data_IF_483913275144
#
_entry.id   IF_483913275144
#
_cell.length_a   1.000
_cell.length_b   1.000
_cell.length_c   1.000
_cell.angle_alpha   90.00
_cell.angle_beta   90.00
_cell.angle_gamma   90.00
#
_symmetry.space_group_name_H-M   'P 1'
#
loop_
_entity.id
_entity.type
_entity.pdbx_description
1 polymer ?
#
# COMPACT_ATOMS: atom_id res chain seq x y z
N UNK A 1 -7.04 85.53 34.62
CA UNK A 1 -6.58 84.47 33.93
C UNK A 1 -7.02 83.69 33.32
N UNK A 2 -6.22 83.96 31.76
CA UNK A 2 -6.84 82.85 30.77
C UNK A 2 -8.20 82.45 30.58
N UNK A 3 -9.34 82.36 29.72
CA UNK A 3 -8.51 81.74 28.08
C UNK A 3 -9.62 82.27 27.09
N UNK A 4 -8.81 82.43 26.06
CA UNK A 4 -9.63 83.19 24.75
C UNK A 4 -10.91 81.85 24.05
N UNK A 5 -12.09 82.11 24.29
CA UNK A 5 -12.93 81.13 23.19
C UNK A 5 -13.56 81.54 21.83
N UNK A 6 -12.21 81.50 20.60
CA UNK A 6 -12.29 81.79 19.63
C UNK A 6 -13.23 80.49 19.02
N UNK A 7 -14.04 80.84 17.68
CA UNK A 7 -14.75 79.84 16.99
C UNK A 7 -14.08 78.55 15.94
N UNK A 8 -15.04 77.32 16.55
CA UNK A 8 -14.66 76.19 15.92
C UNK A 8 -15.88 75.76 15.45
N UNK A 9 -16.19 76.05 14.14
CA UNK A 9 -17.07 75.22 13.18
C UNK A 9 -16.50 74.25 12.07
N UNK A 10 -17.06 73.13 12.01
CA UNK A 10 -16.39 71.93 11.34
C UNK A 10 -17.04 70.60 11.88
N UNK A 11 -17.71 69.39 11.58
CA UNK A 11 -17.89 68.82 9.57
C UNK A 11 -19.34 68.39 9.58
N UNK A 12 -19.66 68.36 8.76
CA UNK A 12 -20.85 66.56 8.61
C UNK A 12 -20.08 65.74 8.32
N UNK A 13 -20.15 64.42 8.78
CA UNK A 13 -19.50 63.11 8.85
C UNK A 13 -20.39 63.00 6.68
N UNK A 14 -19.23 63.09 6.87
CA UNK A 14 -19.31 62.21 4.70
C UNK A 14 -19.21 61.17 5.13
N UNK A 15 -19.69 59.71 5.27
CA UNK A 15 -19.18 58.91 4.71
C UNK A 15 -19.14 58.64 3.68
N UNK A 16 -18.01 58.27 3.20
CA UNK A 16 -17.67 58.17 1.55
C UNK A 16 -17.36 56.32 1.58
N UNK A 17 -18.90 56.15 1.20
CA UNK A 17 -18.79 54.52 0.81
C UNK A 17 -18.98 55.49 -0.54
N UNK A 18 -17.87 55.04 -1.39
CA UNK A 18 -18.03 54.87 -3.12
C UNK A 18 -18.80 54.46 -3.41
N UNK A 19 -19.90 54.81 -3.89
CA UNK A 19 -20.91 54.30 -4.80
C UNK A 19 -20.41 53.71 -6.05
N UNK A 20 -20.32 51.96 -6.13
CA UNK A 20 -19.54 51.61 -7.20
C UNK A 20 -20.72 51.56 -8.04
N UNK A 21 -21.05 52.01 -9.12
CA UNK A 21 -22.17 51.68 -10.41
C UNK A 21 -21.39 50.44 -11.52
N UNK A 22 -22.38 49.53 -11.77
CA UNK A 22 -21.95 48.15 -12.32
C UNK A 22 -22.84 48.56 -13.53
N UNK A 23 -23.76 49.36 -13.99
CA UNK A 23 -24.95 49.14 -15.01
C UNK A 23 -24.19 48.88 -16.72
N UNK A 24 -24.24 48.44 -17.27
CA UNK A 24 -23.50 47.89 -18.45
C UNK A 24 -23.03 46.96 -19.10
N UNK A 25 -22.57 46.07 -17.39
CA UNK A 25 -21.25 45.01 -17.74
C UNK A 25 -21.86 44.12 -18.56
N UNK A 26 -20.98 43.59 -19.28
CA UNK A 26 -21.44 42.21 -20.25
C UNK A 26 -20.28 41.39 -19.83
N UNK A 27 -20.26 40.25 -19.52
CA UNK A 27 -19.01 38.71 -19.94
C UNK A 27 -19.53 37.69 -20.52
N UNK A 28 -18.87 36.78 -20.52
CA UNK A 28 -19.25 35.35 -20.99
C UNK A 28 -19.23 34.70 -20.28
N UNK A 29 -18.70 35.17 -18.97
CA UNK A 29 -18.20 34.29 -17.45
C UNK A 29 -18.56 35.17 -16.35
N UNK A 30 -17.90 34.91 -15.27
CA UNK A 30 -18.71 35.72 -13.99
C UNK A 30 -17.65 37.11 -13.60
N UNK A 31 -18.81 37.82 -13.47
CA UNK A 31 -18.52 39.27 -13.11
C UNK A 31 -18.71 39.41 -11.34
N UNK A 32 -17.55 40.11 -11.17
CA UNK A 32 -17.33 39.78 -9.42
C UNK A 32 -17.24 41.26 -9.09
N UNK A 33 -17.23 42.54 -7.95
CA UNK A 33 -16.95 43.49 -7.41
C UNK A 33 -15.57 43.20 -6.33
N UNK A 34 -15.63 42.49 -6.10
CA UNK A 34 -14.35 42.34 -5.15
C UNK A 34 -13.62 40.97 -4.87
N UNK A 35 -13.62 40.09 -4.61
CA UNK A 35 -12.78 38.92 -4.52
C UNK A 35 -13.83 37.83 -4.60
N UNK A 36 -12.92 37.30 -5.85
CA UNK A 36 -13.54 35.69 -5.84
C UNK A 36 -12.81 34.87 -6.08
N UNK A 37 -12.85 34.03 -4.87
CA UNK A 37 -12.46 33.06 -4.05
C UNK A 37 -12.69 31.36 -4.72
N UNK A 38 -12.25 30.97 -5.88
CA UNK A 38 -12.28 29.66 -6.46
C UNK A 38 -11.82 28.73 -5.24
N UNK A 39 -12.14 27.50 -4.78
CA UNK A 39 -11.70 26.60 -4.47
C UNK A 39 -11.44 25.30 -5.52
N UNK A 40 -10.52 25.30 -6.56
CA UNK A 40 -10.63 24.31 -7.16
C UNK A 40 -9.70 22.69 -6.17
N UNK A 41 -11.09 22.25 -6.07
CA UNK A 41 -10.54 20.87 -5.42
C UNK A 41 -9.87 19.89 -6.76
N UNK A 42 -8.69 19.70 -7.20
CA UNK A 42 -8.10 18.65 -8.35
C UNK A 42 -8.08 17.38 -6.66
N UNK A 43 -8.05 16.29 -7.36
CA UNK A 43 -7.93 15.59 -6.58
C UNK A 43 -6.38 15.02 -6.90
N UNK A 44 -5.63 14.97 -6.31
CA UNK A 44 -4.08 14.54 -6.64
C UNK A 44 -4.26 13.46 -7.50
N UNK A 45 -3.12 13.20 -8.14
CA UNK A 45 -3.11 11.96 -9.06
C UNK A 45 -2.99 11.07 -8.34
N UNK A 46 -4.08 9.89 -7.81
CA UNK A 46 -3.63 9.23 -7.32
C UNK A 46 -2.49 8.62 -7.58
N UNK A 47 -1.46 8.63 -6.71
CA UNK A 47 -0.01 8.12 -7.11
C UNK A 47 -0.09 6.79 -6.89
N UNK A 48 -0.33 6.05 -8.16
CA UNK A 48 0.07 4.55 -8.95
C UNK A 48 1.12 4.03 -8.21
N UNK A 49 0.39 2.81 -6.97
CA UNK A 49 0.77 2.38 -5.91
C UNK A 49 2.28 1.48 -7.14
N UNK A 50 3.29 1.41 -6.47
CA UNK A 50 4.40 0.56 -6.98
C UNK A 50 4.03 -0.51 -7.71
N UNK A 51 2.81 -1.62 -6.68
CA UNK A 51 2.02 -2.77 -7.86
C UNK A 51 1.41 -2.24 -8.87
N UNK A 52 0.95 -1.21 -8.87
CA UNK A 52 0.72 -1.32 -10.23
C UNK A 52 1.34 -0.43 -11.26
N UNK A 53 2.10 0.40 -10.63
CA UNK A 53 3.08 0.84 -11.91
C UNK A 53 3.75 -0.71 -12.52
N UNK A 54 4.13 -1.71 -11.85
CA UNK A 54 4.72 -2.98 -12.20
C UNK A 54 3.57 -3.65 -13.03
N UNK A 55 2.36 -3.37 -12.68
CA UNK A 55 1.19 -4.69 -13.10
C UNK A 55 1.34 -3.83 -14.39
N UNK A 56 1.46 -2.54 -14.85
CA UNK A 56 1.32 -1.78 -16.26
C UNK A 56 2.26 -2.36 -17.07
N UNK A 57 3.52 -2.54 -16.26
CA UNK A 57 4.73 -2.95 -17.23
C UNK A 57 4.65 -4.85 -17.62
N UNK A 58 4.21 -5.17 -16.78
CA UNK A 58 3.77 -6.82 -16.63
C UNK A 58 2.73 -6.67 -17.66
N UNK A 59 1.74 -6.20 -18.50
CA UNK A 59 0.81 -5.58 -19.57
C UNK A 59 1.38 -5.63 -20.62
N UNK A 60 2.54 -4.74 -20.30
CA UNK A 60 3.44 -4.38 -21.69
C UNK A 60 4.59 -5.67 -22.34
N UNK A 61 4.74 -6.17 -20.98
CA UNK A 61 5.80 -7.45 -21.45
C UNK A 61 5.22 -8.38 -21.97
N UNK A 62 3.96 -8.97 -21.33
CA UNK A 62 2.88 -9.86 -21.93
C UNK A 62 2.47 -9.45 -23.74
N UNK A 63 2.36 -8.37 -23.70
CA UNK A 63 2.01 -7.86 -25.38
C UNK A 63 2.97 -7.82 -26.18
N UNK A 64 4.19 -7.58 -25.83
CA UNK A 64 5.19 -7.04 -26.32
C UNK A 64 6.20 -8.73 -26.43
N UNK A 65 5.94 -9.38 -25.68
CA UNK A 65 6.18 -11.06 -25.44
C UNK A 65 7.97 -10.82 -24.98
N UNK A 66 8.16 -9.77 -24.58
CA UNK A 66 9.43 -9.62 -23.71
C UNK A 66 9.42 -10.56 -22.34
N UNK A 67 10.87 -11.38 -23.01
CA UNK A 67 10.88 -12.10 -21.37
C UNK A 67 12.24 -11.70 -20.97
N UNK A 68 12.05 -11.84 -19.48
CA UNK A 68 13.47 -11.63 -18.55
C UNK A 68 14.10 -13.01 -18.55
N UNK A 69 15.50 -12.61 -18.88
CA UNK A 69 16.88 -13.74 -19.15
C UNK A 69 17.02 -14.15 -17.67
N UNK A 70 16.76 -14.05 -16.85
CA UNK A 70 17.76 -13.97 -15.68
C UNK A 70 16.26 -13.83 -14.58
N UNK A 71 16.53 -14.29 -13.12
CA UNK A 71 15.68 -13.60 -12.03
C UNK A 71 16.36 -12.64 -11.89
N UNK A 72 15.33 -11.32 -11.46
CA UNK A 72 15.64 -10.37 -10.79
C UNK A 72 16.15 -10.21 -9.20
N UNK A 73 17.19 -9.93 -9.00
CA UNK A 73 18.11 -9.56 -7.75
C UNK A 73 17.08 -9.51 -6.54
N UNK A 74 16.36 -9.09 -6.45
CA UNK A 74 15.41 -8.86 -5.28
C UNK A 74 14.55 -9.91 -5.14
N UNK A 75 13.93 -10.56 -5.77
CA UNK A 75 13.23 -12.26 -5.76
C UNK A 75 14.66 -13.02 -5.23
N UNK A 76 15.58 -13.12 -6.20
CA UNK A 76 16.79 -13.74 -5.67
C UNK A 76 16.96 -13.68 -4.48
N UNK A 77 17.40 -12.53 -3.27
CA UNK A 77 17.47 -12.56 -2.27
C UNK A 77 16.74 -13.47 -1.51
N UNK A 78 15.64 -13.95 -1.97
CA UNK A 78 14.54 -14.52 -0.85
C UNK A 78 15.09 -16.14 -1.19
N UNK A 79 15.49 -16.62 -2.09
CA UNK A 79 15.62 -17.99 -2.39
C UNK A 79 16.76 -18.41 -1.78
N UNK A 80 17.74 -17.61 -0.75
CA UNK A 80 18.55 -18.15 0.08
C UNK A 80 17.96 -18.49 1.54
N UNK A 81 18.03 -19.36 1.70
CA UNK A 81 17.57 -20.33 3.31
C UNK A 81 18.51 -19.61 4.31
N UNK A 82 17.52 -18.69 5.49
CA UNK A 82 17.80 -18.49 6.36
C UNK A 82 17.81 -19.23 8.01
N UNK A 83 18.50 -20.37 8.04
CA UNK A 83 18.29 -21.02 9.49
C UNK A 83 19.36 -20.19 10.37
N UNK A 84 18.70 -19.69 11.54
CA UNK A 84 19.00 -19.12 12.89
C UNK A 84 19.10 -20.15 14.10
N UNK A 85 18.05 -20.57 14.34
CA UNK A 85 17.20 -21.73 15.27
C UNK A 85 17.43 -23.18 15.54
N UNK A 86 17.59 -23.47 14.40
CA UNK A 86 17.53 -24.64 14.00
C UNK A 86 16.33 -25.50 14.05
N UNK A 87 15.10 -24.65 13.53
CA UNK A 87 14.10 -25.20 13.31
C UNK A 87 13.87 -24.56 11.75
N UNK A 88 14.03 -25.54 10.74
CA UNK A 88 14.19 -25.56 9.56
C UNK A 88 12.94 -25.39 8.71
N UNK A 89 12.72 -25.19 7.43
CA UNK A 89 11.79 -25.46 7.07
C UNK A 89 10.13 -25.11 7.68
N UNK A 90 8.99 -25.23 6.71
CA UNK A 90 7.66 -25.17 6.76
C UNK A 90 6.92 -26.22 7.74
N UNK A 91 6.98 -27.46 7.74
CA UNK A 91 6.68 -28.20 8.39
C UNK A 91 7.14 -28.46 9.83
N UNK A 92 9.07 -28.25 10.03
CA UNK A 92 9.13 -28.06 11.91
C UNK A 92 8.63 -27.20 12.57
N UNK A 93 8.51 -25.68 11.50
CA UNK A 93 7.77 -24.96 12.37
C UNK A 93 6.55 -24.73 12.68
N UNK A 94 5.89 -25.32 12.14
CA UNK A 94 4.41 -25.70 12.25
C UNK A 94 4.18 -26.97 13.31
N UNK A 95 5.19 -28.19 13.42
CA UNK A 95 4.76 -28.67 14.60
C UNK A 95 5.51 -28.45 15.44
N UNK A 96 6.62 -27.40 15.51
CA UNK A 96 7.36 -26.83 17.31
C UNK A 96 5.84 -25.34 17.45
N UNK A 97 5.12 -25.15 17.09
CA UNK A 97 3.66 -24.25 16.68
C UNK A 97 2.79 -24.90 17.50
N UNK A 98 3.01 -26.07 17.42
CA UNK A 98 1.29 -26.92 17.69
C UNK A 98 0.25 -26.68 16.77
N UNK A 99 0.62 -26.77 15.55
CA UNK A 99 -0.12 -26.37 14.37
C UNK A 99 -0.26 -27.88 13.10
N UNK A 100 0.40 -28.74 13.32
CA UNK A 100 0.54 -30.32 12.30
C UNK A 100 -1.13 -30.30 12.28
N UNK A 101 -2.23 -29.50 12.45
CA UNK A 101 -3.28 -30.01 12.01
C UNK A 101 -3.26 -29.17 10.56
N UNK A 102 -2.50 -27.93 10.32
CA UNK A 102 -2.92 -27.22 9.18
C UNK A 102 -1.93 -27.79 7.96
N UNK A 103 -0.94 -29.09 8.66
CA UNK A 103 0.60 -28.89 7.61
C UNK A 103 -0.14 -29.38 6.75
N UNK A 104 -1.09 -30.26 6.01
CA UNK A 104 -1.33 -30.67 4.47
C UNK A 104 -1.57 -29.26 3.69
N UNK A 105 -2.90 -28.49 4.36
CA UNK A 105 -2.90 -27.38 3.91
C UNK A 105 -1.98 -26.14 3.75
N UNK A 106 -0.87 -25.88 4.33
CA UNK A 106 -0.40 -25.38 4.45
C UNK A 106 0.76 -25.86 3.16
N UNK A 107 1.35 -27.40 3.28
CA UNK A 107 1.91 -27.41 1.91
C UNK A 107 1.60 -27.10 0.86
N UNK A 108 -0.20 -27.82 0.55
CA UNK A 108 -0.63 -27.41 -0.92
C UNK A 108 -0.37 -25.85 -0.89
N UNK A 109 -0.53 -25.01 0.01
CA UNK A 109 -0.79 -23.50 -0.44
C UNK A 109 0.83 -23.16 -1.02
N UNK A 110 1.87 -23.70 -0.51
CA UNK A 110 3.05 -23.32 -0.24
C UNK A 110 3.55 -23.86 -1.76
N UNK A 111 3.25 -25.12 -2.27
CA UNK A 111 3.70 -25.32 -3.39
C UNK A 111 2.64 -24.46 -4.87
N UNK A 112 1.69 -24.09 -4.55
CA UNK A 112 0.77 -23.61 -5.18
C UNK A 112 1.42 -22.35 -5.51
N UNK A 113 1.92 -21.91 -4.73
CA UNK A 113 3.24 -20.70 -4.65
C UNK A 113 3.89 -20.43 -5.48
N UNK A 114 4.39 -21.69 -5.43
CA UNK A 114 5.88 -22.30 -5.50
C UNK A 114 5.61 -21.95 -7.22
N UNK A 115 4.70 -22.99 -8.20
CA UNK A 115 4.15 -23.13 -9.16
C UNK A 115 3.76 -22.02 -10.17
N UNK A 116 3.13 -20.94 -9.02
CA UNK A 116 2.69 -19.31 -9.64
C UNK A 116 4.46 -18.71 -9.67
N UNK A 117 5.07 -18.56 -8.95
CA UNK A 117 6.37 -18.21 -9.26
C UNK A 117 7.10 -18.50 -10.57
N UNK A 118 7.18 -20.10 -10.63
CA UNK A 118 7.74 -20.53 -11.67
C UNK A 118 7.01 -20.44 -13.47
N UNK A 119 5.47 -20.14 -12.86
CA UNK A 119 4.58 -19.78 -14.32
C UNK A 119 5.24 -17.99 -14.67
N UNK A 120 5.61 -17.44 -13.93
CA UNK A 120 5.33 -15.98 -14.09
C UNK A 120 7.41 -15.58 -14.14
N UNK A 121 8.04 -16.39 -13.74
CA UNK A 121 9.76 -16.29 -13.83
C UNK A 121 10.14 -16.15 -15.23
N UNK A 122 9.14 -15.81 -16.45
CA UNK A 122 9.49 -14.91 -17.69
C UNK A 122 9.52 -13.85 -17.67
N UNK A 123 8.50 -13.11 -16.69
CA UNK A 123 8.41 -12.21 -16.52
C UNK A 123 9.04 -11.06 -15.67
N UNK A 124 10.14 -10.20 -15.89
CA UNK A 124 10.97 -9.01 -15.05
C UNK A 124 9.57 -8.67 -14.15
N UNK A 125 8.70 -7.62 -14.66
CA UNK A 125 7.70 -7.16 -13.92
C UNK A 125 7.10 -8.29 -13.11
N UNK A 126 6.41 -8.91 -13.43
CA UNK A 126 5.94 -10.42 -12.45
C UNK A 126 6.75 -10.66 -11.49
N UNK A 127 8.40 -10.91 -11.59
CA UNK A 127 8.91 -11.30 -10.39
C UNK A 127 9.43 -9.97 -9.30
N UNK A 128 9.68 -8.69 -9.58
CA UNK A 128 9.18 -7.58 -9.31
C UNK A 128 8.31 -7.25 -8.52
N UNK A 129 6.92 -7.93 -8.59
CA UNK A 129 5.48 -7.81 -7.94
C UNK A 129 6.20 -8.46 -6.87
N UNK A 130 6.51 -9.90 -7.09
CA UNK A 130 6.69 -11.17 -5.55
C UNK A 130 7.66 -10.64 -5.32
N UNK A 131 8.78 -10.16 -5.54
CA UNK A 131 9.64 -9.56 -4.29
C UNK A 131 9.26 -8.78 -3.41
N UNK A 132 8.53 -7.20 -3.94
CA UNK A 132 7.78 -6.61 -3.26
C UNK A 132 6.67 -7.01 -2.51
N UNK A 133 5.80 -7.94 -2.82
CA UNK A 133 4.81 -8.60 -1.89
C UNK A 133 5.33 -9.57 -0.70
N UNK A 134 6.63 -9.95 -1.22
CA UNK A 134 7.53 -10.78 0.23
C UNK A 134 7.82 -10.00 0.78
N UNK A 135 8.52 -9.20 0.51
CA UNK A 135 9.69 -8.51 1.03
C UNK A 135 8.41 -7.72 1.97
N UNK A 136 7.10 -7.69 1.98
CA UNK A 136 5.97 -6.73 2.71
C UNK A 136 5.38 -7.70 3.75
N UNK A 137 5.30 -9.21 3.32
CA UNK A 137 5.00 -10.06 4.00
C UNK A 137 5.94 -10.65 4.80
N UNK A 138 7.12 -10.77 4.88
CA UNK A 138 8.14 -10.42 5.73
C UNK A 138 8.24 -9.41 6.89
N UNK A 139 8.33 -8.54 6.71
CA UNK A 139 8.51 -7.09 7.53
C UNK A 139 7.21 -7.28 8.28
N UNK A 140 5.53 -7.59 7.70
CA UNK A 140 4.35 -7.43 9.14
C UNK A 140 5.14 -8.51 9.59
N UNK A 141 4.85 -9.78 8.74
CA UNK A 141 4.66 -11.06 9.80
C UNK A 141 6.12 -11.01 11.37
N UNK A 142 7.62 -10.14 10.65
CA UNK A 142 8.54 -10.47 11.68
C UNK A 142 8.25 -8.81 12.85
N UNK A 143 7.50 -8.21 12.45
CA UNK A 143 7.42 -7.27 13.18
C UNK A 143 5.94 -6.79 14.11
N UNK A 144 5.15 -7.19 13.41
CA UNK A 144 3.81 -7.07 14.28
C UNK A 144 2.75 -8.39 14.53
N UNK A 145 2.74 -9.41 13.53
CA UNK A 145 2.94 -10.91 14.06
C UNK A 145 3.67 -11.62 15.03
N UNK A 146 4.65 -11.97 14.63
CA UNK A 146 5.68 -12.82 15.11
C UNK A 146 5.40 -12.22 16.97
N UNK A 147 5.50 -11.05 17.02
CA UNK A 147 6.21 -10.85 18.47
C UNK A 147 5.15 -10.76 19.30
N UNK A 148 3.54 -11.13 18.78
CA UNK A 148 2.13 -11.60 19.32
C UNK A 148 1.92 -13.09 19.44
N UNK A 149 2.88 -13.49 18.82
CA UNK A 149 2.41 -14.87 18.91
C UNK A 149 2.79 -16.02 20.83
N UNK A 150 3.27 -15.11 21.20
CA UNK A 150 4.01 -15.78 22.28
C UNK A 150 2.68 -15.07 23.53
N UNK A 151 1.93 -14.40 23.09
CA UNK A 151 1.03 -13.80 23.93
C UNK A 151 -0.34 -14.02 23.44
N UNK A 152 -0.77 -14.74 22.00
CA UNK A 152 -2.61 -14.42 21.91
C UNK A 152 -2.73 -16.02 21.41
N UNK A 153 -3.59 -16.09 21.47
CA UNK A 153 -4.01 -17.78 21.21
C UNK A 153 -3.97 -17.66 19.72
N UNK A 154 -4.14 -18.97 19.01
CA UNK A 154 -4.05 -18.97 18.00
C UNK A 154 -4.87 -18.45 16.71
N UNK A 155 -6.21 -18.48 17.06
CA UNK A 155 -7.44 -17.69 16.45
C UNK A 155 -6.73 -16.41 16.17
N UNK A 156 -6.58 -15.80 16.72
CA UNK A 156 -5.77 -14.25 17.18
C UNK A 156 -4.93 -13.98 16.28
N UNK A 157 -3.96 -15.15 16.10
CA UNK A 157 -3.07 -14.84 15.55
C UNK A 157 -3.13 -15.09 14.25
N UNK A 158 -4.43 -16.01 13.72
CA UNK A 158 -4.53 -16.23 11.87
C UNK A 158 -5.42 -14.80 11.76
N UNK A 159 -6.47 -14.05 12.44
CA UNK A 159 -6.88 -13.23 12.55
C UNK A 159 -6.00 -11.88 12.04
N UNK A 160 -4.78 -11.85 12.90
CA UNK A 160 -3.56 -11.06 12.55
C UNK A 160 -3.10 -11.01 10.80
N UNK A 161 -3.06 -12.09 10.87
CA UNK A 161 -2.36 -12.04 9.21
C UNK A 161 -3.08 -12.49 8.33
N UNK A 162 -4.12 -12.83 8.76
CA UNK A 162 -5.54 -12.37 8.17
C UNK A 162 -5.65 -10.77 7.36
N UNK A 163 -5.98 -10.14 8.43
CA UNK A 163 -6.02 -8.70 8.19
C UNK A 163 -4.87 -7.90 7.78
N UNK A 164 -4.12 -8.31 8.49
CA UNK A 164 -2.52 -7.31 8.08
C UNK A 164 -1.76 -7.46 6.96
N UNK A 165 -2.15 -8.97 6.50
CA UNK A 165 -1.08 -9.59 5.44
C UNK A 165 -1.65 -9.92 4.53
N UNK A 166 -2.73 -11.35 4.49
CA UNK A 166 -3.88 -11.60 3.64
C UNK A 166 -4.19 -10.48 2.45
N UNK A 167 -5.37 -10.16 3.40
CA UNK A 167 -6.14 -9.06 2.75
C UNK A 167 -5.75 -7.72 2.33
N UNK A 168 -4.33 -7.31 2.38
CA UNK A 168 -3.20 -6.24 2.72
C UNK A 168 -2.90 -6.52 1.02
N UNK A 169 -2.40 -7.95 1.03
CA UNK A 169 -1.77 -8.32 -0.43
C UNK A 169 -2.63 -8.34 -1.47
N UNK A 170 -3.66 -8.71 -1.32
CA UNK A 170 -5.07 -8.77 -2.18
C UNK A 170 -5.46 -7.57 -2.66
N UNK A 171 -5.86 -6.35 -2.15
CA UNK A 171 -6.39 -5.14 -1.81
C UNK A 171 -5.34 -4.30 -2.67
N UNK A 172 -3.81 -4.58 -2.69
CA UNK A 172 -2.97 -3.94 -3.31
C UNK A 172 -2.75 -4.30 -4.90
N UNK A 173 -3.23 -5.65 -5.24
CA UNK A 173 -3.06 -6.10 -6.44
C UNK A 173 -4.32 -5.48 -6.96
N UNK A 174 -5.45 -5.55 -6.61
CA UNK A 174 -6.72 -5.29 -7.31
C UNK A 174 -7.10 -6.25 -8.18
N UNK A 175 -7.70 -5.97 -9.35
CA UNK A 175 -8.44 -6.58 -10.47
C UNK A 175 -7.56 -6.48 -11.67
N UNK A 176 -6.49 -7.34 -12.00
CA UNK A 176 -5.79 -7.16 -13.11
C UNK A 176 -5.44 -8.88 -13.43
N UNK A 177 -4.65 -8.71 -14.47
CA UNK A 177 -3.99 -9.79 -15.40
C UNK A 177 -3.52 -11.00 -14.21
N UNK A 178 -2.95 -10.30 -13.00
CA UNK A 178 -2.22 -10.85 -12.31
C UNK A 178 -3.08 -11.18 -11.18
N UNK A 179 -3.57 -12.09 -10.83
CA UNK A 179 -5.03 -12.15 -9.94
C UNK A 179 -3.93 -13.11 -8.72
N UNK A 180 -4.43 -12.43 -7.66
CA UNK A 180 -3.68 -13.50 -6.49
C UNK A 180 -4.74 -13.67 -5.42
N UNK A 181 -4.97 -14.99 -5.24
CA UNK A 181 -6.61 -15.10 -3.83
C UNK A 181 -5.73 -15.60 -2.60
N UNK A 182 -7.05 -15.36 -1.58
CA UNK A 182 -6.36 -15.63 -0.40
C UNK A 182 -5.26 -16.84 -0.09
N UNK A 183 -5.41 -18.26 -0.96
CA UNK A 183 -5.01 -19.51 -0.61
C UNK A 183 -3.36 -19.04 -1.36
N UNK A 184 -3.26 -18.35 -2.59
CA UNK A 184 -2.20 -17.64 -2.60
C UNK A 184 -1.03 -16.86 -1.85
N UNK A 185 -1.88 -15.88 -1.51
CA UNK A 185 -1.28 -15.00 -0.11
C UNK A 185 -0.77 -15.58 0.64
N UNK A 186 -1.97 -16.69 1.68
CA UNK A 186 -1.44 -17.69 2.49
C UNK A 186 0.36 -18.41 2.31
N UNK A 187 0.00 -19.23 0.70
CA UNK A 187 1.25 -19.45 -0.05
C UNK A 187 2.17 -18.56 -0.24
N UNK A 188 2.42 -17.40 -0.08
CA UNK A 188 3.63 -16.89 0.04
C UNK A 188 4.16 -16.45 1.44
N UNK A 189 3.24 -16.51 2.71
CA UNK A 189 4.06 -16.76 4.28
C UNK A 189 4.09 -18.04 4.15
N UNK A 190 3.92 -19.37 3.86
CA UNK A 190 4.35 -20.81 3.76
C UNK A 190 5.56 -20.84 2.94
N UNK A 191 5.61 -20.48 2.15
CA UNK A 191 6.81 -20.16 1.01
C UNK A 191 8.24 -19.21 1.85
N UNK A 192 7.74 -18.36 2.45
CA UNK A 192 8.83 -17.76 3.12
C UNK A 192 9.26 -17.94 4.70
N UNK A 193 8.08 -18.94 5.14
CA UNK A 193 8.42 -19.89 6.32
C UNK A 193 9.76 -21.09 6.13
N UNK A 194 9.05 -21.24 4.73
CA UNK A 194 9.92 -22.49 4.21
C UNK A 194 11.35 -22.12 3.75
N UNK A 195 11.72 -21.10 3.19
CA UNK A 195 12.89 -20.57 2.84
C UNK A 195 13.77 -19.59 4.65
N UNK A 196 12.71 -20.06 5.40
CA UNK A 196 13.31 -18.91 6.86
C UNK A 196 13.60 -17.87 7.06
N UNK A 197 12.67 -16.85 6.42
CA UNK A 197 12.15 -15.68 6.26
C UNK A 197 11.11 -15.52 7.62
N UNK A 198 10.54 -16.50 7.68
CA UNK A 198 9.41 -16.05 8.97
C UNK A 198 9.21 -17.23 10.15
N UNK A 199 9.14 -16.74 11.18
CA UNK A 199 9.31 -17.90 12.72
C UNK A 199 7.92 -18.00 12.94
N UNK A 200 7.28 -19.44 12.92
CA UNK A 200 5.71 -19.57 13.31
C UNK A 200 5.87 -19.63 15.04
N UNK A 201 7.03 -20.11 15.16
CA UNK A 201 7.07 -20.75 16.86
C UNK A 201 7.93 -19.78 17.77
N UNK A 202 7.54 -19.66 19.16
CA UNK A 202 7.94 -18.42 20.05
C UNK A 202 9.72 -18.36 19.59
#
# INVERSE_FOLDING_TARGET
MADEGNGGQLVPYHATGSVVDQSGSSAGGDIVARDKIEHHHYPSPIQSGVVEKLIRKLQAEIQLNVHAQHTVDALACFQVRRSIDGVEGLEAKLKVADREDQLWSALDKKEQFAKLLQQWSLYASAQEIFAYLLAKAEFEFNHFVHPKIPSLPPSDIDQLVHDRIVQTIIDEIGVDVFVLNHGTAMGMLYWLAEQCFIRWHK
#
